data_IF_597813704733
#
_entry.id   IF_597813704733
#
_cell.length_a   1.000
_cell.length_b   1.000
_cell.length_c   1.000
_cell.angle_alpha   90.00
_cell.angle_beta   90.00
_cell.angle_gamma   90.00
#
_symmetry.space_group_name_H-M   'P 1'
#
loop_
_entity.id
_entity.type
_entity.pdbx_description
1 polymer ?
#
# COMPACT_ATOMS: atom_id res chain seq x y z
N UNK A 1 30.36 -7.35 -5.58
CA UNK A 1 30.01 -7.66 -4.43
C UNK A 1 29.20 -8.42 -4.59
N UNK A 2 28.34 -9.82 -4.23
CA UNK A 2 28.03 -10.75 -5.23
C UNK A 2 26.28 -10.51 -3.76
N UNK A 3 25.03 -11.09 -4.06
CA UNK A 3 24.20 -11.76 -2.94
C UNK A 3 24.66 -11.72 -1.66
N UNK A 4 25.65 -13.42 -1.56
CA UNK A 4 25.99 -13.67 -0.56
C UNK A 4 26.44 -12.79 0.27
N UNK A 5 27.49 -12.31 -0.20
CA UNK A 5 28.11 -11.24 0.86
C UNK A 5 28.04 -10.23 1.06
N UNK A 6 26.87 -9.40 0.31
CA UNK A 6 26.36 -8.06 0.58
C UNK A 6 25.17 -8.80 2.27
N UNK A 7 24.65 -9.99 1.92
CA UNK A 7 23.70 -10.53 3.28
C UNK A 7 24.33 -10.82 4.50
N UNK A 8 25.45 -11.09 4.22
CA UNK A 8 26.85 -11.69 5.30
C UNK A 8 26.68 -10.09 5.92
N UNK A 9 27.59 -9.08 5.09
CA UNK A 9 27.43 -7.92 5.65
C UNK A 9 26.89 -7.06 6.35
N UNK A 10 25.61 -7.49 6.07
CA UNK A 10 24.35 -6.82 6.25
C UNK A 10 24.01 -7.28 7.53
N UNK A 11 24.03 -8.57 7.96
CA UNK A 11 24.03 -9.08 8.76
C UNK A 11 24.73 -8.95 10.21
N UNK A 12 25.83 -8.93 9.58
CA UNK A 12 27.16 -8.65 10.55
C UNK A 12 26.81 -7.18 11.29
N UNK A 13 26.49 -6.08 10.38
CA UNK A 13 26.35 -4.76 10.59
C UNK A 13 25.24 -4.63 11.30
N UNK A 14 23.73 -5.85 11.34
CA UNK A 14 22.93 -5.45 12.05
C UNK A 14 22.93 -6.21 13.69
N UNK A 15 24.46 -6.76 13.92
CA UNK A 15 24.52 -7.56 15.13
C UNK A 15 24.03 -6.55 16.23
N UNK A 16 24.35 -5.60 16.26
CA UNK A 16 23.91 -4.56 17.46
C UNK A 16 22.67 -4.74 17.83
N UNK A 17 21.34 -4.92 16.97
CA UNK A 17 20.04 -4.47 17.02
C UNK A 17 19.78 -6.27 18.00
N UNK A 18 18.18 -6.24 18.40
CA UNK A 18 18.02 -7.52 18.86
C UNK A 18 17.83 -8.53 17.78
N UNK A 19 18.09 -9.98 18.12
CA UNK A 19 18.04 -10.88 17.16
C UNK A 19 16.42 -11.12 16.23
N UNK A 20 15.69 -10.96 17.26
CA UNK A 20 14.30 -10.58 16.04
C UNK A 20 14.06 -9.27 15.01
N UNK A 21 14.26 -8.38 15.49
CA UNK A 21 14.72 -7.57 14.03
C UNK A 21 15.69 -7.35 13.14
N UNK A 22 16.89 -8.03 13.80
CA UNK A 22 17.94 -8.30 12.89
C UNK A 22 17.72 -9.68 12.11
N UNK A 23 16.72 -10.21 12.40
CA UNK A 23 16.43 -11.73 11.74
C UNK A 23 15.17 -11.29 11.01
N UNK A 24 14.22 -9.95 11.07
CA UNK A 24 13.24 -9.57 10.18
C UNK A 24 14.07 -8.95 9.02
N UNK A 25 14.66 -8.07 9.56
CA UNK A 25 15.45 -7.03 8.42
C UNK A 25 16.35 -8.28 7.05
N UNK A 26 16.94 -9.09 7.95
CA UNK A 26 18.05 -9.73 7.00
C UNK A 26 16.87 -10.52 6.39
N UNK A 27 16.10 -11.21 6.37
CA UNK A 27 14.73 -11.97 5.75
C UNK A 27 14.22 -11.34 5.11
N UNK A 28 13.74 -9.56 5.07
CA UNK A 28 13.29 -8.76 4.08
C UNK A 28 14.10 -8.54 3.35
N UNK A 29 15.68 -8.52 3.38
CA UNK A 29 16.37 -8.14 1.83
C UNK A 29 16.62 -9.58 1.52
N UNK A 30 17.01 -10.87 2.37
CA UNK A 30 16.99 -11.82 1.47
C UNK A 30 15.28 -12.36 0.40
N UNK A 31 14.20 -12.12 1.16
CA UNK A 31 13.15 -12.27 -0.21
C UNK A 31 13.31 -11.02 -1.18
N UNK A 32 13.55 -10.41 -1.24
CA UNK A 32 13.91 -8.95 -2.15
C UNK A 32 15.19 -9.69 -2.93
N UNK A 33 16.16 -9.81 -2.88
CA UNK A 33 17.08 -10.78 -3.90
C UNK A 33 16.23 -12.10 -4.41
N UNK A 34 15.63 -12.81 -3.50
CA UNK A 34 15.03 -13.72 -4.12
C UNK A 34 14.11 -13.95 -5.58
N UNK A 35 13.56 -12.30 -5.01
CA UNK A 35 12.68 -12.01 -5.94
C UNK A 35 13.00 -11.71 -7.30
N UNK A 36 14.33 -10.71 -7.26
CA UNK A 36 14.99 -10.29 -8.27
C UNK A 36 15.59 -11.40 -8.88
N UNK A 37 15.88 -12.87 -8.12
CA UNK A 37 16.20 -13.87 -9.17
C UNK A 37 18.17 -13.47 -9.52
N UNK A 38 18.69 -14.61 -9.80
CA UNK A 38 20.37 -14.60 -9.69
C UNK A 38 20.63 -13.32 -10.93
N UNK A 39 19.83 -13.46 -12.17
CA UNK A 39 20.30 -12.98 -13.25
C UNK A 39 19.97 -11.28 -12.47
N UNK A 40 19.47 -10.71 -12.14
CA UNK A 40 19.59 -9.24 -10.94
C UNK A 40 19.73 -9.16 -10.44
N UNK A 41 21.03 -9.88 -9.55
CA UNK A 41 21.62 -9.66 -8.27
C UNK A 41 22.11 -8.60 -7.96
N UNK A 42 23.03 -8.33 -9.36
CA UNK A 42 24.37 -6.86 -9.58
C UNK A 42 23.39 -6.03 -9.62
N UNK A 43 22.36 -6.01 -10.27
CA UNK A 43 20.95 -4.68 -10.23
C UNK A 43 20.77 -4.30 -9.27
N UNK A 44 20.16 -5.17 -8.54
CA UNK A 44 19.69 -5.16 -6.58
C UNK A 44 20.78 -4.31 -6.02
N UNK A 45 21.35 -5.36 -6.34
CA UNK A 45 22.93 -4.30 -5.03
C UNK A 45 23.75 -2.71 -5.73
N UNK A 46 22.92 -2.72 -7.21
CA UNK A 46 23.47 -1.16 -7.49
C UNK A 46 21.94 -0.28 -6.81
N UNK A 47 21.57 -0.70 -7.06
CA UNK A 47 20.02 -0.06 -6.23
C UNK A 47 20.16 0.77 -5.13
N UNK A 48 20.23 -0.73 -4.50
CA UNK A 48 20.27 -1.13 -3.02
C UNK A 48 21.72 0.25 -2.22
N UNK A 49 22.82 -0.10 -3.35
CA UNK A 49 24.18 0.29 -2.92
C UNK A 49 24.60 -0.04 -1.75
N UNK A 50 25.28 0.85 -0.93
CA UNK A 50 26.42 -0.33 0.18
C UNK A 50 25.44 -1.04 1.33
N UNK A 51 26.04 -2.00 1.39
CA UNK A 51 25.41 -3.01 2.61
C UNK A 51 25.36 -1.56 4.19
N UNK A 52 26.61 -0.77 3.95
CA UNK A 52 26.47 -0.21 5.29
C UNK A 52 25.33 0.67 5.09
N UNK A 53 24.89 1.34 3.73
CA UNK A 53 23.54 2.22 4.22
C UNK A 53 22.59 1.62 4.39
N UNK A 54 22.18 0.66 3.33
CA UNK A 54 21.03 -0.16 4.24
C UNK A 54 21.04 -0.62 5.67
N UNK A 55 21.92 -0.97 6.13
CA UNK A 55 22.08 -1.23 7.95
C UNK A 55 21.74 0.04 8.50
N UNK A 56 22.80 1.36 8.06
CA UNK A 56 22.03 2.32 8.70
C UNK A 56 20.41 2.71 8.53
N UNK A 57 20.13 2.84 7.54
CA UNK A 57 18.86 2.96 7.33
C UNK A 57 17.92 1.69 8.22
N UNK A 58 18.06 0.80 8.38
CA UNK A 58 17.16 0.16 9.27
C UNK A 58 17.00 0.81 10.64
N UNK A 59 18.52 0.54 10.78
CA UNK A 59 18.68 1.12 12.09
C UNK A 59 18.24 2.35 12.64
N UNK A 60 18.10 3.30 12.03
CA UNK A 60 17.24 4.60 12.24
C UNK A 60 16.12 4.48 12.19
N UNK A 61 15.14 3.64 11.50
CA UNK A 61 13.50 2.80 11.49
C UNK A 61 13.40 2.96 12.92
N UNK A 62 14.59 1.44 13.19
CA UNK A 62 14.16 1.10 14.68
C UNK A 62 14.23 2.38 15.75
N UNK A 63 15.47 2.96 15.80
CA UNK A 63 16.14 3.62 16.50
C UNK A 63 15.14 5.20 16.88
N UNK A 64 14.42 5.31 15.86
CA UNK A 64 14.02 6.56 15.39
C UNK A 64 14.73 7.64 15.20
N UNK A 65 15.77 7.37 14.11
CA UNK A 65 16.57 8.82 14.23
C UNK A 65 16.74 9.04 12.90
N UNK A 66 17.48 10.44 12.28
CA UNK A 66 17.39 10.75 11.30
C UNK A 66 18.25 9.88 10.23
N UNK A 67 17.70 9.40 9.30
CA UNK A 67 18.49 8.84 8.12
C UNK A 67 18.80 10.02 7.30
N UNK A 68 20.06 10.42 6.76
CA UNK A 68 20.73 11.24 5.56
C UNK A 68 21.28 10.10 4.57
N UNK A 69 20.59 10.32 3.62
CA UNK A 69 21.26 9.42 2.26
C UNK A 69 22.09 10.05 1.44
N UNK A 70 22.29 11.47 2.23
CA UNK A 70 23.54 11.63 1.03
C UNK A 70 24.70 11.92 1.96
N UNK A 71 25.01 10.66 3.27
CA UNK A 71 26.05 10.99 4.03
C UNK A 71 27.05 9.53 2.90
N UNK A 72 25.64 8.89 2.60
CA UNK A 72 25.87 7.51 1.43
C UNK A 72 25.94 7.49 0.40
N UNK A 73 26.23 8.59 -0.42
CA UNK A 73 25.92 8.95 -1.56
C UNK A 73 27.20 8.54 -2.97
N UNK A 74 26.65 7.95 -3.45
CA UNK A 74 27.35 7.27 -5.07
C UNK A 74 28.63 7.17 -5.09
N UNK A 75 29.47 7.57 -4.32
CA UNK A 75 31.00 8.01 -4.35
C UNK A 75 31.83 6.62 -3.44
N UNK A 76 31.63 6.51 -2.54
CA UNK A 76 31.99 5.38 -1.32
C UNK A 76 31.87 4.32 -1.70
N UNK A 77 30.92 3.76 -2.32
CA UNK A 77 30.51 2.58 -2.43
C UNK A 77 31.13 1.82 -3.64
N UNK A 78 31.06 2.45 -4.96
CA UNK A 78 32.06 1.92 -6.70
C UNK A 78 33.57 2.09 -5.91
N UNK A 79 34.34 3.18 -5.03
CA UNK A 79 35.48 2.68 -4.60
C UNK A 79 35.72 1.95 -3.55
N UNK A 80 34.55 1.27 -2.85
CA UNK A 80 34.49 0.42 -1.67
C UNK A 80 34.93 -1.36 -2.71
N UNK A 81 34.12 -1.41 -3.58
CA UNK A 81 33.18 -2.59 -4.39
C UNK A 81 33.59 -2.89 -5.74
N UNK A 82 33.97 -1.22 -6.14
CA UNK A 82 34.19 -1.75 -7.48
C UNK A 82 34.90 -2.95 -8.49
N UNK A 83 34.22 -3.41 -8.91
CA UNK A 83 35.05 -4.66 -9.54
C UNK A 83 35.81 -4.14 -10.76
N UNK A 84 37.07 -4.25 -10.99
CA UNK A 84 37.48 -5.02 -12.37
C UNK A 84 36.98 -6.07 -13.23
N UNK A 85 36.59 -4.80 -14.06
CA UNK A 85 36.20 -5.90 -15.76
C UNK A 85 37.46 -5.38 -16.76
N UNK A 86 38.50 -6.54 -16.07
CA UNK A 86 39.77 -6.30 -17.75
C UNK A 86 39.08 -7.09 -19.18
N UNK A 87 38.54 -6.13 -19.83
CA UNK A 87 39.44 -6.34 -21.55
C UNK A 87 39.93 -5.55 -21.57
N UNK A 88 41.55 -6.37 -22.18
CA UNK A 88 42.59 -5.86 -22.42
C UNK A 88 43.16 -7.24 -23.72
N UNK A 89 43.05 -6.60 -24.95
CA UNK A 89 43.06 -7.01 -25.84
C UNK A 89 43.63 -6.10 -26.80
N UNK A 90 44.93 -5.50 -26.20
CA UNK A 90 46.47 -5.29 -27.10
C UNK A 90 45.88 -5.75 -28.65
N UNK A 91 46.66 -4.10 -29.84
CA UNK A 91 47.31 -3.72 -30.73
C UNK A 91 47.01 -2.98 -31.61
N UNK A 92 47.61 -2.05 -31.54
CA UNK A 92 48.97 -1.51 -31.31
C UNK A 92 49.36 -0.32 -32.48
N UNK A 93 50.28 0.65 -32.09
CA UNK A 93 50.62 1.56 -33.32
C UNK A 93 49.50 2.77 -33.53
N UNK A 94 50.25 3.56 -34.01
CA UNK A 94 51.31 5.00 -33.59
C UNK A 94 50.80 6.33 -33.62
N UNK A 95 50.99 7.12 -32.73
CA UNK A 95 51.78 8.86 -33.63
C UNK A 95 50.68 9.66 -33.28
N UNK A 96 51.22 10.85 -32.95
CA UNK A 96 51.17 12.11 -33.37
C UNK A 96 49.85 12.98 -33.25
N UNK A 97 49.88 14.12 -32.60
CA UNK A 97 48.98 15.47 -33.15
C UNK A 97 48.59 16.47 -31.71
N UNK A 98 49.33 17.59 -32.01
CA UNK A 98 48.95 18.70 -31.23
C UNK A 98 47.82 19.40 -31.70
N UNK A 99 47.38 20.34 -30.92
CA UNK A 99 46.59 21.86 -31.48
C UNK A 99 45.14 21.60 -31.35
N UNK A 100 44.38 22.51 -30.17
CA UNK A 100 43.55 24.15 -30.48
C UNK A 100 42.88 24.38 -31.33
N UNK A 101 42.03 24.88 -30.85
CA UNK A 101 40.73 25.79 -31.41
C UNK A 101 39.33 24.92 -31.76
N UNK A 102 38.55 25.50 -31.42
CA UNK A 102 37.92 26.77 -31.56
C UNK A 102 36.70 27.10 -33.32
N UNK A 103 36.04 26.74 -32.59
CA UNK A 103 34.45 27.43 -33.58
C UNK A 103 34.17 26.90 -34.75
N UNK A 104 32.74 27.02 -35.41
CA UNK A 104 32.20 27.34 -36.64
C UNK A 104 31.58 26.24 -37.27
N UNK A 105 30.28 26.09 -37.37
CA UNK A 105 29.22 26.29 -38.54
C UNK A 105 29.03 25.78 -39.40
N UNK A 106 27.37 25.43 -39.52
CA UNK A 106 26.62 25.94 -40.90
C UNK A 106 27.04 24.70 -42.42
N UNK A 107 26.43 23.77 -42.05
CA UNK A 107 25.59 23.70 -43.69
C UNK A 107 24.46 22.63 -44.04
N UNK A 108 23.33 22.47 -43.81
CA UNK A 108 22.36 21.49 -45.46
C UNK A 108 22.81 20.50 -46.51
N UNK A 109 22.10 19.72 -46.43
CA UNK A 109 21.55 18.67 -47.52
C UNK A 109 21.64 17.31 -46.96
N UNK A 110 20.78 15.91 -47.28
CA UNK A 110 19.71 16.56 -48.31
C UNK A 110 19.68 14.89 -48.65
N UNK A 111 18.87 14.17 -48.24
CA UNK A 111 18.02 12.53 -49.05
C UNK A 111 18.86 11.63 -49.60
N UNK A 112 19.04 10.68 -49.07
CA UNK A 112 17.51 9.63 -49.49
C UNK A 112 17.40 8.64 -49.30
N UNK A 113 16.05 7.94 -48.72
CA UNK A 113 16.05 6.38 -48.28
C UNK A 113 16.81 4.97 -48.52
N UNK A 114 16.83 3.99 -48.07
CA UNK A 114 15.41 3.40 -46.97
C UNK A 114 16.17 2.07 -46.36
N UNK A 115 15.25 1.64 -45.10
CA UNK A 115 14.95 0.50 -44.71
C UNK A 115 16.04 -0.52 -44.18
N UNK A 116 16.10 -0.45 -42.98
CA UNK A 116 15.94 -2.12 -42.50
C UNK A 116 16.20 -1.53 -41.09
N UNK A 117 15.11 -2.36 -39.90
CA UNK A 117 15.02 -2.30 -38.56
C UNK A 117 15.93 -2.07 -37.56
N UNK A 118 15.81 -1.78 -36.45
CA UNK A 118 16.31 -1.62 -35.11
C UNK A 118 15.46 -0.46 -34.24
N UNK A 119 14.34 -1.07 -33.67
CA UNK A 119 13.62 -0.17 -32.82
C UNK A 119 14.71 -0.19 -31.60
N UNK A 120 15.19 1.49 -31.23
CA UNK A 120 15.97 1.85 -30.64
C UNK A 120 14.69 1.82 -29.07
N UNK A 121 15.26 1.66 -27.95
CA UNK A 121 14.89 2.10 -26.85
C UNK A 121 15.25 3.02 -26.27
N UNK A 122 14.38 3.93 -26.73
CA UNK A 122 14.63 5.11 -26.41
C UNK A 122 13.71 5.29 -25.00
N UNK A 123 14.61 4.87 -23.92
CA UNK A 123 14.31 5.12 -22.36
C UNK A 123 15.14 6.35 -22.17
N UNK A 124 14.56 7.55 -22.20
CA UNK A 124 15.44 8.74 -21.65
C UNK A 124 15.19 8.65 -20.38
N UNK A 125 15.67 9.16 -19.25
CA UNK A 125 15.17 8.94 -18.53
C UNK A 125 14.11 9.96 -18.02
N UNK A 126 13.62 10.84 -19.14
CA UNK A 126 12.33 11.53 -19.16
C UNK A 126 11.45 11.31 -19.70
N UNK A 127 11.34 9.68 -19.95
CA UNK A 127 10.44 9.02 -20.91
C UNK A 127 10.07 8.04 -19.63
N UNK A 128 11.10 7.59 -18.94
CA UNK A 128 10.71 6.93 -17.96
C UNK A 128 10.36 8.21 -16.57
N UNK A 129 10.74 9.23 -16.51
CA UNK A 129 10.32 10.13 -15.45
C UNK A 129 8.67 10.54 -15.65
N UNK A 130 8.48 10.64 -16.88
CA UNK A 130 7.11 11.13 -17.60
C UNK A 130 6.10 9.76 -17.15
N UNK A 131 6.75 8.76 -17.68
CA UNK A 131 5.84 7.21 -17.21
C UNK A 131 5.52 7.51 -16.10
N UNK A 132 6.38 6.92 -14.74
CA UNK A 132 6.29 7.34 -13.81
C UNK A 132 4.89 8.20 -12.99
N UNK A 133 4.93 9.46 -13.48
CA UNK A 133 4.15 10.69 -13.09
C UNK A 133 3.02 10.16 -14.03
N UNK A 134 2.43 9.53 -14.77
CA UNK A 134 1.68 9.08 -15.59
C UNK A 134 0.94 8.04 -14.70
N UNK A 135 1.77 7.07 -14.97
CA UNK A 135 1.28 5.83 -13.38
C UNK A 135 0.90 6.86 -12.42
N UNK A 136 1.43 7.28 -11.67
CA UNK A 136 0.99 7.99 -9.97
C UNK A 136 -0.09 8.85 -10.37
N UNK A 137 -0.33 9.53 -11.54
CA UNK A 137 -1.68 9.88 -12.07
C UNK A 137 -2.63 9.34 -12.07
N UNK A 138 -2.63 7.97 -12.42
CA UNK A 138 -4.01 7.41 -12.74
C UNK A 138 -3.89 6.13 -11.08
N UNK A 139 -2.88 6.20 -10.63
CA UNK A 139 -2.75 5.60 -9.11
C UNK A 139 -3.34 5.89 -8.35
N UNK A 140 -3.17 7.50 -8.23
CA UNK A 140 -3.70 8.44 -6.96
C UNK A 140 -5.22 8.51 -7.12
N UNK A 141 -6.02 8.76 -7.86
CA UNK A 141 -7.59 8.69 -8.49
C UNK A 141 -8.26 7.47 -8.12
N UNK A 142 -7.77 6.08 -8.11
CA UNK A 142 -8.07 4.83 -8.10
C UNK A 142 -8.06 4.58 -6.57
N UNK A 143 -6.57 4.98 -6.02
CA UNK A 143 -6.56 4.58 -4.77
C UNK A 143 -7.85 5.53 -3.68
N UNK A 144 -8.14 6.81 -4.15
CA UNK A 144 -8.39 7.47 -3.73
C UNK A 144 -10.33 6.98 -3.39
N UNK A 145 -10.61 6.04 -5.14
CA UNK A 145 -11.78 5.86 -5.36
C UNK A 145 -12.01 4.49 -4.58
N UNK A 146 -10.87 3.73 -4.19
CA UNK A 146 -11.09 2.45 -3.14
C UNK A 146 -11.13 2.64 -1.84
N UNK A 147 -10.42 3.94 -1.41
CA UNK A 147 -10.69 4.09 -0.25
C UNK A 147 -11.75 5.17 0.29
N UNK A 148 -13.15 5.62 -0.63
CA UNK A 148 -13.77 6.62 -0.56
C UNK A 148 -14.75 5.17 -0.75
N UNK A 149 -14.55 4.29 -1.49
CA UNK A 149 -16.07 2.75 -1.48
C UNK A 149 -15.77 2.16 -0.18
N UNK A 150 -14.14 1.92 0.08
CA UNK A 150 -14.32 1.21 1.66
C UNK A 150 -15.30 2.24 2.38
N UNK A 151 -14.98 3.44 2.63
CA UNK A 151 -15.34 4.16 3.62
C UNK A 151 -16.63 4.44 3.84
N UNK A 152 -17.26 4.47 2.40
CA UNK A 152 -18.87 4.46 2.02
C UNK A 152 -19.95 3.29 2.82
N UNK A 153 -18.67 1.86 2.37
CA UNK A 153 -19.52 0.73 3.02
C UNK A 153 -19.53 0.68 4.29
N UNK A 154 -18.70 1.37 4.94
CA UNK A 154 -18.90 1.24 6.40
C UNK A 154 -19.59 2.36 6.77
N UNK A 155 -19.95 3.63 6.34
CA UNK A 155 -20.63 4.18 6.59
C UNK A 155 -22.65 4.00 6.31
N UNK A 156 -22.63 3.44 5.07
CA UNK A 156 -23.65 2.79 4.92
C UNK A 156 -24.31 1.93 5.83
N UNK A 157 -23.20 0.56 6.70
CA UNK A 157 -23.77 0.01 7.31
C UNK A 157 -24.22 0.17 8.77
N UNK A 158 -23.30 1.51 9.24
CA UNK A 158 -23.62 2.10 10.67
C UNK A 158 -24.93 3.28 10.10
N UNK A 159 -25.20 3.58 9.20
CA UNK A 159 -26.52 4.37 9.12
C UNK A 159 -27.48 3.37 8.94
N UNK A 160 -27.38 1.87 8.28
CA UNK A 160 -28.27 0.78 8.41
C UNK A 160 -28.44 0.81 9.98
N UNK A 161 -27.85 0.60 10.82
CA UNK A 161 -28.04 -0.09 12.40
C UNK A 161 -28.61 1.04 12.77
N UNK A 162 -28.28 2.34 12.56
CA UNK A 162 -28.97 3.21 13.15
C UNK A 162 -30.40 3.68 12.91
N UNK A 163 -30.85 3.83 11.21
CA UNK A 163 -32.26 3.10 11.64
C UNK A 163 -33.16 2.11 11.65
N UNK A 164 -32.42 0.81 11.96
CA UNK A 164 -32.83 0.10 12.39
C UNK A 164 -33.03 -0.07 14.21
N UNK A 165 -32.21 0.70 14.39
CA UNK A 165 -32.71 1.17 16.09
C UNK A 165 -33.85 2.43 16.20
N UNK A 166 -33.50 2.87 14.99
CA UNK A 166 -34.76 4.37 15.43
C UNK A 166 -36.18 3.20 15.04
N UNK A 167 -36.44 2.35 13.89
CA UNK A 167 -37.45 1.87 13.37
C UNK A 167 -37.55 0.96 14.74
N UNK A 168 -36.84 0.21 15.27
CA UNK A 168 -37.36 -0.71 16.68
C UNK A 168 -37.83 -0.17 17.80
N UNK A 169 -37.23 1.58 18.04
CA UNK A 169 -38.12 2.22 19.49
C UNK A 169 -39.35 2.87 18.72
N UNK A 170 -39.53 3.23 17.34
CA UNK A 170 -40.79 4.22 16.89
C UNK A 170 -41.81 2.68 16.67
N UNK A 171 -41.58 1.49 16.42
CA UNK A 171 -42.56 -0.30 16.67
C UNK A 171 -42.83 0.19 18.26
N UNK A 172 -41.96 -0.30 19.16
CA UNK A 172 -42.01 0.19 20.88
C UNK A 172 -42.84 0.98 21.28
N UNK A 173 -42.93 2.69 20.28
CA UNK A 173 -43.88 3.74 20.89
C UNK A 173 -45.01 3.17 20.87
N UNK A 174 -45.05 2.87 19.13
CA UNK A 174 -46.17 3.16 18.59
C UNK A 174 -47.19 1.42 19.32
N UNK A 175 -46.47 0.55 19.68
CA UNK A 175 -47.20 -0.61 20.47
C UNK A 175 -47.56 0.19 21.65
N UNK A 176 -46.69 0.41 22.69
CA UNK A 176 -47.34 1.44 23.78
C UNK A 176 -48.66 2.08 23.80
N UNK A 177 -48.27 3.36 22.85
CA UNK A 177 -49.91 3.73 22.50
C UNK A 177 -50.58 3.05 22.04
N UNK A 178 -50.50 2.06 21.34
CA UNK A 178 -51.83 1.44 20.67
C UNK A 178 -52.51 0.58 21.78
N UNK A 179 -51.56 0.30 23.07
CA UNK A 179 -52.00 -0.47 24.66
C UNK A 179 -53.01 0.10 25.04
N UNK A 180 -52.58 1.76 24.65
CA UNK A 180 -53.49 2.86 25.85
C UNK A 180 -54.76 3.10 25.44
N UNK A 181 -54.43 3.09 23.85
CA UNK A 181 -56.13 3.65 23.20
C UNK A 181 -56.51 1.99 23.35
N UNK A 182 -56.03 0.70 22.81
CA UNK A 182 -57.16 -0.32 23.53
C UNK A 182 -57.89 -0.14 24.69
N UNK A 183 -56.91 -0.09 26.18
CA UNK A 183 -57.50 -0.20 27.12
C UNK A 183 -58.80 1.42 27.38
N UNK A 184 -58.40 2.41 27.16
CA UNK A 184 -59.66 3.26 26.83
C UNK A 184 -60.62 2.62 25.86
N UNK A 185 -60.65 1.94 25.04
CA UNK A 185 -61.57 1.95 24.37
C UNK A 185 -62.45 0.25 25.17
N UNK A 186 -62.21 -0.02 25.53
CA UNK A 186 -62.53 -1.48 26.66
C UNK A 186 -63.28 -1.14 27.13
N UNK A 187 -63.77 0.16 27.25
CA UNK A 187 -65.14 0.57 28.61
C UNK A 187 -66.33 0.93 27.41
N UNK A 188 -65.73 0.85 25.91
CA UNK A 188 -66.98 1.21 25.02
C UNK A 188 -67.38 -0.25 24.23
N UNK A 189 -66.00 -0.78 23.81
CA UNK A 189 -66.51 -2.37 23.17
C UNK A 189 -65.34 -2.73 23.44
N UNK A 190 -65.62 -3.58 24.61
CA UNK A 190 -64.98 -4.49 24.75
C UNK A 190 -63.96 -5.62 24.13
N UNK A 191 -64.43 -6.47 23.22
CA UNK A 191 -63.89 -7.47 22.24
C UNK A 191 -63.29 -6.36 20.83
N UNK A 192 -62.88 -5.34 20.69
CA UNK A 192 -62.41 -4.49 19.43
C UNK A 192 -61.01 -4.16 20.77
N UNK A 193 -61.21 -3.91 22.22
CA UNK A 193 -60.06 -3.81 22.74
C UNK A 193 -59.30 -4.50 23.10
N UNK A 194 -59.70 -5.89 23.26
CA UNK A 194 -59.22 -7.46 23.69
C UNK A 194 -58.09 -7.41 22.21
N UNK A 195 -58.44 -6.99 20.61
CA UNK A 195 -57.53 -7.12 19.79
C UNK A 195 -56.97 -6.16 19.64
N UNK A 196 -57.07 -5.27 20.04
CA UNK A 196 -56.26 -4.09 20.05
C UNK A 196 -55.45 -4.03 20.69
N UNK A 197 -55.44 -4.18 22.40
CA UNK A 197 -54.67 -4.34 23.02
C UNK A 197 -53.36 -5.61 23.01
N UNK A 198 -53.96 -6.80 22.60
CA UNK A 198 -52.97 -7.94 21.94
C UNK A 198 -52.49 -7.53 20.95
N UNK A 199 -52.85 -6.70 19.64
CA UNK A 199 -51.45 -5.99 19.15
C UNK A 199 -50.66 -4.98 19.18
N UNK A 200 -50.79 -4.30 20.44
CA UNK A 200 -50.00 -3.25 20.91
C UNK A 200 -49.13 -4.34 21.66
N UNK A 201 -49.39 -5.26 22.63
CA UNK A 201 -47.95 -6.12 22.97
C UNK A 201 -47.26 -6.67 22.36
N UNK A 202 -47.93 -7.19 21.09
CA UNK A 202 -46.68 -7.94 20.09
C UNK A 202 -45.94 -7.12 19.69
N UNK A 203 -46.32 -5.48 19.15
CA UNK A 203 -45.55 -5.13 18.71
C UNK A 203 -44.52 -4.56 19.46
N UNK A 204 -45.00 -4.21 20.73
CA UNK A 204 -44.18 -3.96 21.89
C UNK A 204 -43.29 -4.78 22.47
N UNK A 205 -43.27 -6.16 22.34
CA UNK A 205 -42.30 -6.89 22.62
C UNK A 205 -41.61 -7.46 20.92
N UNK A 206 -42.02 -7.22 20.07
CA UNK A 206 -41.55 -7.53 18.84
C UNK A 206 -40.62 -6.45 18.71
N UNK A 207 -40.84 -5.05 19.00
CA UNK A 207 -39.45 -3.72 19.03
C UNK A 207 -38.69 -3.82 20.00
N UNK A 208 -38.92 -4.10 21.28
CA UNK A 208 -38.06 -5.02 22.57
C UNK A 208 -36.99 -5.93 21.83
N UNK A 209 -37.27 -7.33 21.12
CA UNK A 209 -37.06 -7.81 20.57
C UNK A 209 -36.03 -7.42 19.54
N UNK A 210 -36.22 -6.82 18.53
CA UNK A 210 -35.78 -6.26 17.27
C UNK A 210 -34.81 -5.37 18.09
N UNK A 211 -34.68 -4.30 19.12
CA UNK A 211 -34.00 -3.62 19.64
C UNK A 211 -32.55 -4.42 20.65
N UNK A 212 -33.18 -5.28 21.68
CA UNK A 212 -31.84 -6.32 22.06
C UNK A 212 -30.64 -6.98 20.39
N UNK A 213 -32.06 -7.50 19.55
CA UNK A 213 -31.41 -7.77 18.70
C UNK A 213 -30.21 -6.67 18.04
N UNK A 214 -30.68 -5.81 17.55
CA UNK A 214 -29.64 -4.46 16.98
C UNK A 214 -28.37 -3.94 18.11
N UNK A 215 -28.33 -3.76 19.19
CA UNK A 215 -27.48 -4.08 20.37
C UNK A 215 -26.51 -5.04 19.93
N UNK A 216 -27.20 -6.36 20.22
CA UNK A 216 -26.45 -7.46 20.02
C UNK A 216 -25.50 -7.75 18.77
N UNK A 217 -26.21 -7.22 17.81
CA UNK A 217 -25.75 -7.12 16.32
C UNK A 217 -24.63 -6.23 16.10
N UNK A 218 -24.84 -5.17 16.94
CA UNK A 218 -23.74 -3.84 17.00
C UNK A 218 -22.53 -4.32 17.69
N UNK A 219 -22.68 -5.08 18.79
CA UNK A 219 -21.46 -5.71 19.02
C UNK A 219 -20.67 -6.40 18.85
N UNK A 220 -21.44 -7.35 17.60
CA UNK A 220 -20.86 -8.58 16.94
C UNK A 220 -19.78 -7.26 15.57
N UNK A 221 -20.99 -7.12 15.14
CA UNK A 221 -19.89 -6.29 13.84
C UNK A 221 -19.23 -5.31 14.20
N UNK A 222 -19.34 -4.31 14.95
CA UNK A 222 -18.34 -3.47 15.24
C UNK A 222 -17.04 -4.21 15.43
N UNK A 223 -16.30 -5.46 16.15
CA UNK A 223 -15.22 -5.89 16.16
C UNK A 223 -15.28 -6.55 15.12
N UNK A 224 -15.93 -6.83 14.19
CA UNK A 224 -15.97 -7.86 12.79
C UNK A 224 -15.46 -6.62 11.78
N UNK A 225 -16.23 -5.67 11.75
CA UNK A 225 -15.57 -4.73 11.09
C UNK A 225 -14.50 -4.25 11.16
N UNK A 226 -13.90 -3.96 12.51
CA UNK A 226 -12.86 -3.42 12.79
C UNK A 226 -11.45 -4.37 11.90
N UNK A 227 -12.07 -5.96 12.49
CA UNK A 227 -11.24 -7.12 12.24
C UNK A 227 -11.14 -6.70 10.49
N UNK A 228 -12.23 -6.75 9.87
CA UNK A 228 -12.29 -6.55 8.40
C UNK A 228 -11.31 -5.72 7.58
N UNK A 229 -11.65 -4.33 8.43
CA UNK A 229 -11.02 -3.19 7.96
C UNK A 229 -9.31 -3.33 8.25
N UNK A 230 -9.17 -3.51 9.40
CA UNK A 230 -7.45 -4.24 9.43
C UNK A 230 -6.97 -4.93 8.76
N UNK A 231 -7.88 -6.17 8.34
CA UNK A 231 -7.52 -7.04 7.42
C UNK A 231 -7.09 -6.56 5.96
N UNK A 232 -7.90 -5.57 5.94
CA UNK A 232 -8.30 -5.07 4.19
C UNK A 232 -6.95 -4.15 3.58
N UNK A 233 -6.70 -3.48 5.32
CA UNK A 233 -5.43 -2.63 5.35
C UNK A 233 -3.83 -3.33 5.06
N UNK A 234 -4.56 -4.66 5.47
CA UNK A 234 -3.32 -5.57 5.48
C UNK A 234 -2.86 -6.05 4.00
N UNK A 235 -4.31 -5.87 3.29
CA UNK A 235 -3.91 -6.83 1.91
C UNK A 235 -3.39 -5.52 0.70
N UNK A 236 -3.02 -4.43 1.48
CA UNK A 236 -2.43 -4.17 0.19
C UNK A 236 -0.66 -4.06 0.30
N UNK A 237 0.09 -4.44 1.61
CA UNK A 237 0.87 -4.76 1.84
C UNK A 237 1.40 -6.50 1.94
N UNK A 238 0.09 -7.03 0.99
CA UNK A 238 0.33 -8.45 0.81
C UNK A 238 0.72 -8.06 -0.81
N UNK A 239 0.43 -7.60 -1.25
CA UNK A 239 0.67 -7.03 -3.30
C UNK A 239 1.68 -6.99 -3.43
N UNK A 240 3.00 -7.38 -2.95
CA UNK A 240 4.44 -7.31 -4.08
C UNK A 240 4.91 -8.41 -3.96
N UNK A 241 4.05 -9.60 -4.51
CA UNK A 241 4.69 -10.78 -4.75
C UNK A 241 4.81 -11.64 -5.77
N UNK A 242 4.90 -10.21 -7.08
CA UNK A 242 5.32 -11.33 -8.00
C UNK A 242 6.05 -9.84 -9.48
#
# INVERSE_FOLDING_TARGET
MNRVEFMAELERLLSAMPEEERQAAVRYYADYFADAGEANEAEVIRELGSPEKVAESIKADYYGTEFNESDYEHKDYMEKYGQRSSDERDNGRENSGAGTGQSGAENRGGSTAENTGNSRPWTSNALKLILIIAIAIILWPVTLGIALTVFGVVVAVVCFFAVLVIAAVSIMIAGGVTVIVGLVAAIAVPPAALVTVGIGILLFVFGLIAAVGAVKLCIIVYPAMLRGFVNLCRRPFYGKAV
#
